data_IF_922657119840
#
_entry.id   IF_922657119840
#
_cell.length_a   1.000
_cell.length_b   1.000
_cell.length_c   1.000
_cell.angle_alpha   90.00
_cell.angle_beta   90.00
_cell.angle_gamma   90.00
#
_symmetry.space_group_name_H-M   'P 1'
#
loop_
_entity.id
_entity.type
_entity.pdbx_description
1 polymer ?
#
# COMPACT_ATOMS: atom_id res chain seq x y z
N UNK A 1 0.90 11.60 -17.71
CA UNK A 1 -0.64 10.70 -17.51
C UNK A 1 -0.86 11.52 -16.47
N UNK A 2 -2.88 11.77 -16.26
CA UNK A 2 -3.16 11.75 -14.70
C UNK A 2 -4.17 11.71 -14.15
N UNK A 3 -3.57 10.96 -13.00
CA UNK A 3 -4.18 9.68 -12.44
C UNK A 3 -6.09 10.50 -11.85
N UNK A 4 -6.64 9.86 -11.39
CA UNK A 4 -8.13 10.07 -11.07
C UNK A 4 -7.89 10.75 -9.97
N UNK A 5 -8.59 11.90 -8.84
CA UNK A 5 -8.66 12.67 -7.83
C UNK A 5 -9.29 11.77 -6.80
N UNK A 6 -8.40 11.13 -6.10
CA UNK A 6 -8.69 10.23 -4.70
C UNK A 6 -10.07 11.54 -4.17
N UNK A 7 -10.91 11.32 -4.17
CA UNK A 7 -12.36 12.28 -3.75
C UNK A 7 -12.04 12.55 -2.16
N UNK A 8 -11.90 11.08 -1.57
CA UNK A 8 -11.77 11.08 0.30
C UNK A 8 -10.51 11.76 0.38
N UNK A 9 -9.55 11.84 -0.53
CA UNK A 9 -8.21 12.34 0.45
C UNK A 9 -8.80 14.18 0.04
N UNK A 10 -9.18 14.22 -1.44
CA UNK A 10 -9.51 15.67 -1.57
C UNK A 10 -10.87 16.38 -0.30
N UNK A 11 -11.47 15.42 -0.09
CA UNK A 11 -12.43 15.85 1.31
C UNK A 11 -11.54 15.82 2.56
N UNK A 12 -10.69 15.21 2.55
CA UNK A 12 -9.55 15.34 3.62
C UNK A 12 -8.98 16.71 3.81
N UNK A 13 -8.16 17.23 2.47
CA UNK A 13 -7.61 18.39 2.51
C UNK A 13 -8.56 19.55 2.55
N UNK A 14 -9.70 19.70 2.85
CA UNK A 14 -10.60 20.56 2.19
C UNK A 14 -10.72 21.34 0.49
N UNK A 15 -10.81 20.44 0.03
CA UNK A 15 -11.13 20.85 -1.49
C UNK A 15 -9.50 21.70 -1.91
N UNK A 16 -8.48 20.98 -1.65
CA UNK A 16 -6.99 21.51 -1.86
C UNK A 16 -6.48 20.54 -3.36
N UNK A 17 -6.91 20.88 -4.39
CA UNK A 17 -7.03 19.83 -5.42
C UNK A 17 -5.59 19.68 -5.93
N UNK A 18 -5.09 21.08 -5.92
CA UNK A 18 -3.31 21.20 -6.12
C UNK A 18 -2.22 19.37 -5.03
N UNK A 19 -2.88 19.85 -3.82
CA UNK A 19 -1.94 18.92 -2.94
C UNK A 19 -2.44 17.41 -3.05
N UNK A 20 -4.18 17.50 -3.47
CA UNK A 20 -4.50 15.97 -3.44
C UNK A 20 -3.81 15.50 -4.20
N UNK A 21 -3.89 16.32 -5.41
CA UNK A 21 -3.40 15.50 -6.59
C UNK A 21 -1.41 15.31 -6.61
N UNK A 22 -1.16 16.42 -6.21
CA UNK A 22 0.71 15.55 -5.90
C UNK A 22 0.47 14.70 -5.02
N UNK A 23 0.21 14.61 -3.70
CA UNK A 23 -0.16 13.14 -2.94
C UNK A 23 -0.46 11.73 -4.39
N UNK A 24 -1.36 12.07 -4.69
CA UNK A 24 -1.83 10.86 -5.51
C UNK A 24 -0.23 11.01 -6.43
N UNK A 25 -0.03 11.55 -7.44
CA UNK A 25 0.88 11.59 -7.89
C UNK A 25 2.02 10.88 -7.35
N UNK A 26 2.65 10.79 -6.33
CA UNK A 26 3.64 10.47 -5.45
C UNK A 26 3.41 9.11 -4.64
N UNK A 27 1.54 9.05 -4.63
CA UNK A 27 1.29 7.47 -3.72
C UNK A 27 1.73 6.59 -5.59
N UNK A 28 1.41 6.67 -6.71
CA UNK A 28 1.73 6.24 -7.80
C UNK A 28 2.76 5.93 -7.97
N UNK A 29 3.80 6.36 -8.01
CA UNK A 29 5.47 6.39 -7.82
C UNK A 29 5.85 5.76 -7.30
N UNK A 30 5.48 5.56 -5.63
CA UNK A 30 6.11 4.95 -4.71
C UNK A 30 5.54 3.42 -4.36
N UNK A 31 4.18 4.03 -4.41
CA UNK A 31 3.83 2.44 -4.16
C UNK A 31 4.01 1.04 -4.70
N UNK A 32 3.90 0.75 -5.95
CA UNK A 32 4.70 0.05 -7.03
C UNK A 32 6.14 -0.77 -6.20
N UNK A 33 6.96 0.13 -6.23
CA UNK A 33 7.95 -0.07 -5.56
C UNK A 33 8.18 -0.42 -4.22
N UNK A 34 7.73 -0.20 -3.47
CA UNK A 34 7.31 -0.34 -1.88
C UNK A 34 6.55 -1.54 -1.74
N UNK A 35 5.84 -2.21 -2.49
CA UNK A 35 5.01 -3.53 -2.80
C UNK A 35 6.07 -4.26 -3.10
N UNK A 36 6.97 -4.10 -4.35
CA UNK A 36 7.76 -5.18 -4.71
C UNK A 36 9.11 -5.47 -3.65
N UNK A 37 9.65 -4.22 -3.03
CA UNK A 37 10.51 -4.42 -1.79
C UNK A 37 10.14 -5.36 -0.46
N UNK A 38 8.36 -4.95 -0.03
CA UNK A 38 7.75 -6.05 0.33
C UNK A 38 8.08 -7.46 0.07
N UNK A 39 7.33 -7.85 -0.75
CA UNK A 39 7.28 -9.03 -1.39
C UNK A 39 8.44 -9.92 -1.69
N UNK A 40 9.73 -9.12 -2.44
CA UNK A 40 10.90 -9.75 -2.36
C UNK A 40 11.59 -10.34 -1.17
N UNK A 41 11.27 -8.67 0.06
CA UNK A 41 11.47 -9.53 1.56
C UNK A 41 10.90 -10.27 2.14
N UNK A 42 9.86 -10.74 2.09
CA UNK A 42 8.75 -11.86 2.13
C UNK A 42 9.48 -13.29 1.74
N UNK A 43 9.42 -13.19 0.52
CA UNK A 43 10.18 -14.61 -0.32
C UNK A 43 11.84 -14.73 0.55
N UNK A 44 12.42 -14.21 0.68
CA UNK A 44 13.47 -13.98 1.28
C UNK A 44 13.67 -14.46 2.89
N UNK A 45 12.36 -14.19 3.68
CA UNK A 45 11.95 -14.40 4.89
C UNK A 45 12.78 -13.49 5.54
N UNK A 46 13.04 -11.96 5.25
CA UNK A 46 13.59 -10.90 5.94
C UNK A 46 12.74 -10.28 6.95
N UNK A 47 12.63 -10.49 8.00
CA UNK A 47 11.89 -9.89 9.05
C UNK A 47 12.17 -8.15 9.24
N UNK A 48 13.29 -7.73 9.45
CA UNK A 48 13.23 -6.63 9.47
C UNK A 48 13.47 -5.60 8.19
N UNK A 49 13.89 -6.08 7.02
CA UNK A 49 12.87 -5.57 5.57
C UNK A 49 11.26 -5.79 5.11
N UNK A 50 10.73 -6.39 5.62
CA UNK A 50 9.27 -6.83 5.88
C UNK A 50 8.68 -5.51 6.99
N UNK A 51 9.67 -5.64 8.25
CA UNK A 51 8.63 -4.66 8.93
C UNK A 51 8.93 -3.02 8.31
N UNK A 52 10.62 -2.48 7.70
CA UNK A 52 10.61 -1.39 7.27
C UNK A 52 9.45 -1.39 6.23
N UNK A 53 9.80 -2.17 5.39
CA UNK A 53 8.70 -1.79 3.77
C UNK A 53 7.38 -2.11 4.56
N UNK A 54 6.31 -2.67 5.39
CA UNK A 54 5.30 -2.67 5.44
C UNK A 54 4.95 -1.03 5.91
N UNK A 55 6.05 -0.90 6.89
CA UNK A 55 5.52 0.82 7.86
C UNK A 55 5.50 1.39 6.81
N UNK A 56 6.25 1.92 5.64
CA UNK A 56 6.54 2.56 4.72
C UNK A 56 5.07 2.78 4.33
N UNK A 57 4.93 1.17 3.46
CA UNK A 57 3.51 1.02 2.49
C UNK A 57 2.36 1.50 3.67
N UNK A 58 2.22 1.14 4.87
CA UNK A 58 1.01 1.70 5.31
C UNK A 58 0.88 3.04 6.29
N UNK A 59 1.81 4.05 5.78
CA UNK A 59 1.94 5.35 5.66
C UNK A 59 1.33 5.39 4.72
N UNK A 60 1.58 5.06 3.19
CA UNK A 60 0.90 5.14 2.03
C UNK A 60 -0.34 5.40 2.09
N UNK A 61 -1.01 4.00 2.32
CA UNK A 61 -2.27 3.49 1.94
C UNK A 61 -3.31 4.48 3.11
N UNK A 62 -2.68 4.77 4.34
CA UNK A 62 -3.49 5.97 5.60
C UNK A 62 -3.74 6.98 5.14
N UNK A 63 -2.66 7.88 4.08
CA UNK A 63 -2.59 9.20 3.40
C UNK A 63 -3.96 8.97 2.40
N UNK A 64 -4.16 7.95 1.62
CA UNK A 64 -4.63 7.64 0.49
C UNK A 64 -6.12 7.36 1.06
N UNK A 65 -6.15 7.20 2.69
CA UNK A 65 -7.56 6.81 3.00
C UNK A 65 -7.98 5.57 2.68
N UNK A 66 -6.86 4.39 2.19
CA UNK A 66 -7.46 2.73 1.73
C UNK A 66 -7.60 1.71 2.66
N UNK A 67 -8.44 1.55 3.82
CA UNK A 67 -8.69 1.23 4.95
C UNK A 67 -8.49 -0.37 5.00
N UNK A 68 -9.63 -0.86 3.42
CA UNK A 68 -9.25 -1.71 3.16
C UNK A 68 -7.90 -2.54 3.26
N UNK A 69 -7.08 -1.69 2.02
CA UNK A 69 -5.62 -2.29 2.26
C UNK A 69 -4.80 -2.09 3.70
N UNK A 70 -5.05 -0.81 4.33
CA UNK A 70 -4.63 -0.61 5.63
C UNK A 70 -4.78 -2.27 6.65
N UNK A 71 -5.72 -2.54 6.89
CA UNK A 71 -6.55 -3.52 7.32
C UNK A 71 -5.51 -5.00 6.82
N UNK A 72 -5.54 -5.11 5.87
CA UNK A 72 -4.89 -6.25 4.94
C UNK A 72 -3.43 -6.44 5.32
N UNK A 73 -2.86 -5.23 5.17
CA UNK A 73 -1.41 -5.52 5.55
C UNK A 73 -1.21 -5.16 7.16
N UNK A 74 -1.50 -5.19 7.69
CA UNK A 74 -1.64 -4.88 9.00
C UNK A 74 -1.41 -6.69 9.84
N UNK A 75 -2.90 -7.49 9.26
CA UNK A 75 -2.82 -8.53 9.11
C UNK A 75 -2.49 -9.69 8.86
N UNK A 76 -1.53 -9.31 7.70
CA UNK A 76 -0.32 -10.43 6.85
C UNK A 76 1.00 -9.79 7.30
N UNK A 77 1.50 -8.73 8.70
CA UNK A 77 2.27 -8.55 9.49
C UNK A 77 2.11 -8.43 10.87
N UNK A 78 0.88 -8.74 11.17
CA UNK A 78 0.80 -9.61 12.58
C UNK A 78 0.79 -10.85 12.95
N UNK A 79 0.76 -11.59 11.64
CA UNK A 79 0.77 -12.95 12.05
C UNK A 79 2.01 -13.74 11.66
N UNK A 80 2.71 -13.15 11.46
CA UNK A 80 4.61 -13.26 11.13
C UNK A 80 4.86 -14.29 11.52
N UNK A 81 4.96 -15.76 10.92
CA UNK A 81 5.80 -16.80 10.92
C UNK A 81 6.00 -16.72 9.44
N UNK A 82 7.02 -15.57 8.85
CA UNK A 82 7.44 -15.95 7.53
C UNK A 82 8.30 -17.00 6.78
N UNK A 83 7.62 -17.32 5.91
CA UNK A 83 8.18 -18.67 4.43
C UNK A 83 6.95 -19.70 5.08
N UNK A 84 6.34 -19.76 5.74
CA UNK A 84 5.18 -20.58 5.65
C UNK A 84 3.95 -20.51 4.56
N UNK A 85 3.47 -19.12 4.47
CA UNK A 85 2.44 -19.40 3.22
C UNK A 85 3.39 -18.62 1.65
N UNK A 86 2.96 -18.64 0.67
CA UNK A 86 3.28 -17.91 -0.40
C UNK A 86 2.65 -16.36 -0.25
N UNK A 87 2.96 -15.65 -0.75
CA UNK A 87 2.71 -14.26 -0.59
C UNK A 87 1.32 -14.25 -1.58
N UNK A 88 1.94 -14.80 -2.92
CA UNK A 88 0.95 -14.47 -3.69
C UNK A 88 -0.69 -15.62 -3.38
N UNK A 89 -0.79 -16.38 -2.85
CA UNK A 89 -1.97 -16.90 -2.31
C UNK A 89 -2.79 -16.44 -0.85
N UNK A 90 -1.99 -15.41 -0.28
CA UNK A 90 -2.78 -14.53 0.54
C UNK A 90 -3.41 -13.81 -0.03
N UNK A 91 -5.24 -13.79 0.73
CA UNK A 91 -6.28 -12.86 0.49
C UNK A 91 -5.88 -11.63 0.75
N UNK A 92 -5.16 -11.26 1.60
CA UNK A 92 -4.73 -9.96 2.24
C UNK A 92 -3.73 -9.49 1.28
N UNK A 93 -2.92 -9.99 0.87
CA UNK A 93 -1.96 -9.71 -1.22
C UNK A 93 -3.07 -9.41 -1.92
N UNK A 94 -3.72 -9.98 -1.87
CA UNK A 94 -4.47 -10.13 -3.44
C UNK A 94 -5.51 -8.14 -3.01
N UNK A 95 -5.93 -8.26 -1.62
CA UNK A 95 -6.85 -6.88 -1.68
C UNK A 95 -6.34 -5.65 -1.78
N UNK A 96 -4.50 -6.13 -0.91
CA UNK A 96 -3.88 -5.07 -1.28
C UNK A 96 -3.38 -4.41 -2.82
N UNK A 97 -2.92 -5.54 -3.45
CA UNK A 97 -2.48 -5.23 -5.10
C UNK A 97 -3.93 -4.17 -5.82
N UNK A 98 -4.88 -5.01 -5.58
CA UNK A 98 -5.96 -4.48 -5.88
C UNK A 98 -6.52 -3.20 -5.86
N UNK A 99 -6.26 -2.71 -4.48
CA UNK A 99 -6.64 -1.54 -3.93
C UNK A 99 -5.82 -0.72 -4.33
N UNK A 100 -4.34 -0.85 -4.51
CA UNK A 100 -3.28 0.18 -5.18
C UNK A 100 -3.29 0.18 -6.72
N UNK A 101 -4.06 -0.78 -7.16
CA UNK A 101 -4.30 -0.70 -8.79
C UNK A 101 -5.38 -0.23 -9.09
N UNK A 102 -5.84 -0.12 -8.04
CA UNK A 102 -7.50 0.92 -8.12
C UNK A 102 -7.32 2.12 -8.31
N UNK A 103 -5.91 2.73 -7.78
CA UNK A 103 -5.70 4.12 -7.55
C UNK A 103 -4.79 4.23 -8.79
N UNK A 104 -4.02 3.73 -9.82
CA UNK A 104 -2.96 3.58 -11.09
C UNK A 104 -3.60 3.76 -12.01
N UNK A 105 -5.21 3.17 -11.98
CA UNK A 105 -6.06 3.16 -13.85
C UNK A 105 -6.75 4.21 -14.07
#
# INVERSE_FOLDING_TARGET
MTYPINQQLLHALHGNTQLAHGLTMRFAENAPVLMQIFSSAWERGDEDAVHGSSFRLLSHLRVMGMQDAVQALERLTSTTTLRVHSLSESEDWKVLEQGIQSVLI
#
